data_IF_310077135477
#
_entry.id   IF_310077135477
#
_cell.length_a   1.000
_cell.length_b   1.000
_cell.length_c   1.000
_cell.angle_alpha   90.00
_cell.angle_beta   90.00
_cell.angle_gamma   90.00
#
_symmetry.space_group_name_H-M   'P 1'
#
loop_
_entity.id
_entity.type
_entity.pdbx_description
1 polymer ?
#
# COMPACT_ATOMS: atom_id res chain seq x y z
N UNK A 1 0.87 2.54 2.19
CA UNK A 1 0.50 3.99 2.60
C UNK A 1 0.65 4.95 1.57
N UNK A 2 -0.37 5.16 1.19
CA UNK A 2 -0.14 6.03 -0.02
C UNK A 2 -1.21 6.99 -0.21
N UNK A 3 -1.23 8.33 -0.11
CA UNK A 3 -1.73 9.80 -0.67
C UNK A 3 -2.63 10.29 1.08
N UNK A 4 -2.04 11.45 1.48
CA UNK A 4 -2.00 12.36 2.11
C UNK A 4 -1.72 13.86 1.02
N UNK A 5 -2.18 14.92 0.95
CA UNK A 5 -3.12 15.37 1.09
C UNK A 5 -3.71 16.86 0.01
N UNK A 6 -4.48 18.02 0.37
CA UNK A 6 -4.42 19.53 -0.06
C UNK A 6 -5.91 20.04 0.31
N UNK A 7 -5.68 20.94 1.15
CA UNK A 7 -5.91 22.43 0.96
C UNK A 7 -6.85 23.17 1.89
N UNK A 8 -6.49 24.70 2.07
CA UNK A 8 -6.98 25.77 2.82
C UNK A 8 -7.97 25.81 2.21
N UNK A 9 -8.83 26.60 2.88
CA UNK A 9 -9.30 27.79 3.89
C UNK A 9 -9.92 29.06 3.45
N UNK A 10 -11.10 28.89 4.19
CA UNK A 10 -11.44 30.23 4.02
C UNK A 10 -12.59 30.89 4.25
N UNK A 11 -13.06 31.81 5.88
CA UNK A 11 -13.87 31.87 6.91
C UNK A 11 -14.95 33.17 5.75
N UNK A 12 -16.44 32.91 6.06
CA UNK A 12 -17.27 33.91 6.79
C UNK A 12 -18.25 33.90 7.50
N UNK A 13 -19.07 33.46 8.21
CA UNK A 13 -19.56 34.59 9.58
C UNK A 13 -20.88 34.56 8.46
N UNK A 14 -22.47 34.16 9.44
CA UNK A 14 -23.03 35.79 9.70
C UNK A 14 -24.20 34.96 10.45
N UNK A 15 -24.55 35.47 11.51
CA UNK A 15 -25.43 35.12 12.83
C UNK A 15 -26.74 35.38 12.39
N UNK A 16 -28.10 35.40 13.61
CA UNK A 16 -29.27 35.10 13.70
C UNK A 16 -30.43 34.32 13.77
N UNK A 17 -31.41 34.54 14.14
CA UNK A 17 -31.68 34.64 15.51
C UNK A 17 -33.81 34.36 15.35
N UNK A 18 -34.15 33.57 16.22
CA UNK A 18 -35.27 33.77 16.65
C UNK A 18 -36.89 33.87 16.31
N UNK A 19 -37.69 32.98 16.65
CA UNK A 19 -39.00 32.59 17.29
C UNK A 19 -40.14 33.18 16.23
N UNK A 20 -41.10 31.96 16.48
CA UNK A 20 -42.10 31.90 16.95
C UNK A 20 -42.94 30.69 16.65
N UNK A 21 -43.77 30.68 18.02
CA UNK A 21 -45.13 29.75 17.98
C UNK A 21 -45.94 29.87 17.32
N UNK A 22 -46.94 29.60 16.65
CA UNK A 22 -47.73 28.29 17.09
C UNK A 22 -49.15 27.90 16.14
N UNK A 23 -49.79 26.92 16.89
CA UNK A 23 -51.25 26.13 16.07
C UNK A 23 -51.13 24.86 15.51
N UNK A 24 -51.78 24.38 16.14
CA UNK A 24 -52.43 23.09 15.42
C UNK A 24 -53.55 23.25 14.08
N UNK A 25 -52.68 22.40 12.87
CA UNK A 25 -54.64 21.83 12.41
C UNK A 25 -54.41 20.51 11.82
N UNK A 26 -54.83 19.44 12.27
CA UNK A 26 -54.93 17.79 11.79
C UNK A 26 -54.92 17.61 10.29
N UNK A 27 -54.43 17.82 9.82
CA UNK A 27 -54.08 17.02 7.87
C UNK A 27 -53.60 16.27 8.39
N UNK A 28 -54.00 14.87 7.62
CA UNK A 28 -52.94 13.79 7.27
C UNK A 28 -52.40 13.61 5.62
N UNK A 29 -51.46 13.91 5.53
CA UNK A 29 -50.41 14.24 4.59
C UNK A 29 -50.25 12.69 3.97
N UNK A 30 -50.19 11.51 3.24
CA UNK A 30 -49.70 10.30 3.02
C UNK A 30 -48.42 11.10 2.27
N UNK A 31 -47.13 10.80 3.31
CA UNK A 31 -45.65 11.24 2.77
C UNK A 31 -45.33 9.99 2.67
N UNK A 32 -45.09 9.57 1.29
CA UNK A 32 -43.88 9.33 0.39
C UNK A 32 -42.39 9.54 1.28
N UNK A 33 -41.93 9.23 2.70
CA UNK A 33 -40.80 9.74 2.73
C UNK A 33 -39.57 8.64 1.56
N UNK A 34 -39.34 10.17 1.25
CA UNK A 34 -37.86 10.17 0.68
C UNK A 34 -36.77 10.20 1.58
N UNK A 35 -36.88 8.89 1.55
CA UNK A 35 -35.52 8.95 2.87
C UNK A 35 -34.30 9.62 2.55
N UNK A 36 -33.83 10.98 3.12
CA UNK A 36 -32.97 11.59 3.34
C UNK A 36 -32.17 10.87 4.84
N UNK A 37 -31.21 9.83 3.58
CA UNK A 37 -30.43 8.99 4.81
C UNK A 37 -29.93 9.72 5.62
N UNK A 38 -29.84 10.02 7.25
CA UNK A 38 -29.43 10.55 8.49
C UNK A 38 -28.26 9.61 8.97
N UNK A 39 -26.97 10.00 8.51
CA UNK A 39 -25.93 9.31 9.32
C UNK A 39 -26.00 8.47 10.65
N UNK A 40 -26.21 7.36 10.80
CA UNK A 40 -26.57 6.70 11.44
C UNK A 40 -25.07 6.02 12.15
N UNK A 41 -25.10 6.38 13.68
CA UNK A 41 -24.14 5.66 14.56
C UNK A 41 -23.98 4.53 15.09
N UNK A 42 -25.03 3.66 14.84
CA UNK A 42 -25.35 2.41 14.75
C UNK A 42 -25.41 1.48 14.14
N UNK A 43 -23.65 0.24 13.72
CA UNK A 43 -23.96 -0.70 13.11
C UNK A 43 -24.77 -1.45 12.67
N UNK A 44 -25.90 -1.53 11.49
CA UNK A 44 -26.86 -2.35 11.26
C UNK A 44 -26.59 -3.71 11.07
N UNK A 45 -27.64 -4.40 11.52
CA UNK A 45 -27.21 -6.03 11.71
C UNK A 45 -27.95 -6.67 10.30
N UNK A 46 -26.20 -6.12 9.48
CA UNK A 46 -26.56 -6.75 7.76
C UNK A 46 -24.97 -7.62 8.30
N UNK A 47 -24.88 -8.93 7.13
CA UNK A 47 -23.50 -9.38 7.01
C UNK A 47 -22.78 -8.25 7.13
N UNK A 48 -22.49 -7.61 6.30
CA UNK A 48 -21.36 -6.90 6.06
C UNK A 48 -21.12 -5.81 7.55
N UNK A 49 -22.59 -5.26 8.21
CA UNK A 49 -22.56 -4.48 9.45
C UNK A 49 -21.51 -5.73 10.65
N UNK A 50 -21.99 -6.92 10.49
CA UNK A 50 -21.82 -7.83 11.91
C UNK A 50 -19.95 -7.69 11.23
N UNK A 51 -19.25 -8.15 10.28
CA UNK A 51 -18.04 -7.97 9.62
C UNK A 51 -17.48 -6.41 10.14
N UNK A 52 -17.98 -5.21 10.15
CA UNK A 52 -17.38 -4.65 10.52
C UNK A 52 -17.30 -4.31 12.19
N UNK A 53 -18.69 -4.70 12.63
CA UNK A 53 -18.78 -4.63 14.32
C UNK A 53 -17.07 -5.56 14.91
N UNK A 54 -17.30 -6.71 14.11
CA UNK A 54 -15.89 -7.97 14.42
C UNK A 54 -14.34 -7.27 14.60
N UNK A 55 -14.37 -6.83 13.13
CA UNK A 55 -13.23 -5.60 12.72
C UNK A 55 -12.87 -4.86 13.76
N UNK A 56 -14.02 -3.45 14.20
CA UNK A 56 -13.79 -2.71 15.22
C UNK A 56 -13.32 -3.37 16.63
N UNK A 57 -14.38 -4.50 17.06
CA UNK A 57 -13.50 -4.97 17.98
C UNK A 57 -12.29 -5.50 18.12
N UNK A 58 -11.70 -6.50 17.49
CA UNK A 58 -10.87 -7.19 17.20
C UNK A 58 -9.51 -6.32 16.92
N UNK A 59 -9.81 -5.19 15.91
CA UNK A 59 -8.91 -3.96 15.70
C UNK A 59 -8.54 -3.04 16.98
N UNK A 60 -9.79 -2.37 17.49
CA UNK A 60 -9.58 -1.82 18.96
C UNK A 60 -9.18 -2.33 20.40
N UNK A 61 -8.78 -3.89 20.47
CA UNK A 61 -8.42 -4.69 21.48
C UNK A 61 -7.11 -4.65 21.54
N UNK A 62 -6.51 -4.85 20.60
CA UNK A 62 -4.77 -4.60 20.85
C UNK A 62 -4.48 -5.58 20.90
N UNK A 63 -5.71 -6.89 21.23
CA UNK A 63 -4.87 -7.81 21.50
C UNK A 63 -4.74 -9.04 20.21
N UNK A 64 -3.78 -9.61 20.23
CA UNK A 64 -3.18 -10.62 19.20
C UNK A 64 -3.82 -11.92 18.93
N UNK A 65 -4.64 -12.14 19.22
CA UNK A 65 -5.63 -13.65 19.71
C UNK A 65 -7.01 -13.14 18.60
N UNK A 66 -7.21 -12.22 19.29
CA UNK A 66 -8.34 -11.65 18.95
C UNK A 66 -8.69 -11.14 17.48
N UNK A 67 -7.42 -10.22 16.61
CA UNK A 67 -6.93 -10.44 15.60
C UNK A 67 -7.10 -11.32 14.87
N UNK A 68 -5.76 -12.41 15.56
CA UNK A 68 -5.54 -13.57 14.89
C UNK A 68 -6.97 -14.18 14.19
N UNK A 69 -7.90 -14.16 15.29
CA UNK A 69 -9.16 -15.13 15.09
C UNK A 69 -10.05 -13.98 13.92
N UNK A 70 -9.87 -12.73 14.10
CA UNK A 70 -10.96 -12.11 13.05
C UNK A 70 -10.28 -12.25 11.54
N UNK A 71 -8.99 -12.42 11.45
CA UNK A 71 -8.12 -13.01 10.14
C UNK A 71 -8.31 -13.98 9.53
N UNK A 72 -8.83 -15.22 10.69
CA UNK A 72 -9.15 -16.83 10.59
C UNK A 72 -10.18 -16.56 9.34
N UNK A 73 -11.10 -15.70 10.31
CA UNK A 73 -12.75 -15.89 10.28
C UNK A 73 -13.15 -14.74 9.17
N UNK A 74 -12.86 -13.85 9.06
CA UNK A 74 -13.28 -12.50 8.02
C UNK A 74 -12.03 -12.20 6.63
N UNK A 75 -11.17 -12.23 7.19
CA UNK A 75 -9.84 -11.68 6.32
C UNK A 75 -8.82 -12.33 6.02
N UNK A 76 -8.34 -13.33 5.69
CA UNK A 76 -7.31 -14.17 5.59
C UNK A 76 -6.62 -13.72 4.34
N UNK A 77 -6.97 -12.46 4.05
CA UNK A 77 -5.35 -11.98 3.13
C UNK A 77 -4.64 -10.94 3.88
N UNK A 78 -5.58 -10.12 5.00
CA UNK A 78 -4.28 -9.46 6.29
C UNK A 78 -3.34 -10.42 6.87
N UNK A 79 -2.26 -9.72 7.67
CA UNK A 79 -1.46 -9.95 8.71
C UNK A 79 -1.58 -9.52 9.98
N UNK A 80 -1.28 -10.45 10.85
CA UNK A 80 -1.53 -10.27 12.31
C UNK A 80 -0.24 -9.29 12.84
N UNK A 81 0.71 -9.02 11.98
CA UNK A 81 1.79 -8.45 12.36
C UNK A 81 1.38 -7.16 11.85
N UNK A 82 1.22 -6.67 10.76
CA UNK A 82 0.75 -5.82 9.47
C UNK A 82 -0.66 -4.63 10.53
N UNK A 83 -1.53 -5.96 11.10
CA UNK A 83 -3.18 -5.28 11.85
C UNK A 83 -2.30 -4.13 13.30
N UNK A 84 -1.52 -5.17 13.89
CA UNK A 84 -1.20 -4.98 15.56
C UNK A 84 -0.14 -3.65 15.10
N UNK A 85 1.00 -3.85 13.84
CA UNK A 85 1.48 -2.30 13.53
C UNK A 85 0.55 -1.02 13.26
N UNK A 86 -0.26 -1.49 12.37
CA UNK A 86 -1.67 -0.23 12.43
C UNK A 86 -2.09 0.00 13.40
N UNK A 87 -2.52 -1.06 14.68
CA UNK A 87 -3.37 -0.54 16.01
C UNK A 87 -2.00 0.29 16.81
N UNK A 88 -0.96 -0.25 16.36
CA UNK A 88 -0.01 0.44 17.59
C UNK A 88 0.22 2.13 17.14
N UNK A 89 0.20 2.16 15.96
CA UNK A 89 -0.02 3.84 14.76
C UNK A 89 -1.07 4.28 15.48
N UNK A 90 -2.68 4.21 15.37
CA UNK A 90 -3.57 4.66 14.97
C UNK A 90 -4.32 5.01 17.12
N UNK A 91 -4.11 3.62 18.06
CA UNK A 91 -4.61 3.21 18.59
C UNK A 91 -5.99 2.58 18.42
N UNK A 92 -6.19 2.34 17.59
CA UNK A 92 -7.54 1.64 17.35
C UNK A 92 -8.23 2.69 16.46
N UNK A 93 -9.88 2.66 16.76
CA UNK A 93 -11.15 3.54 15.95
C UNK A 93 -12.01 3.68 16.85
N UNK A 94 -12.76 5.35 16.54
CA UNK A 94 -13.82 5.53 16.99
C UNK A 94 -14.99 5.55 15.90
N UNK A 95 -15.92 4.64 16.29
CA UNK A 95 -16.79 4.86 14.43
C UNK A 95 -17.78 5.73 14.80
N UNK A 96 -17.70 6.80 13.65
CA UNK A 96 -18.28 8.47 13.87
C UNK A 96 -19.66 8.51 13.09
N UNK A 97 -19.85 7.35 11.84
CA UNK A 97 -20.71 7.47 11.38
C UNK A 97 -20.83 6.09 10.25
N UNK A 98 -21.99 5.67 10.09
CA UNK A 98 -22.32 4.71 8.69
C UNK A 98 -23.19 5.70 7.49
N UNK A 99 -21.94 5.43 6.48
CA UNK A 99 -22.67 6.20 5.21
C UNK A 99 -23.63 5.36 4.65
N UNK A 100 -23.12 4.32 4.68
CA UNK A 100 -23.91 3.40 3.51
C UNK A 100 -23.98 2.16 3.69
N UNK A 101 -24.99 0.99 4.41
CA UNK A 101 -25.40 -0.20 4.47
C UNK A 101 -26.02 -0.72 3.39
N UNK A 102 -25.24 -1.87 2.53
CA UNK A 102 -26.06 -2.98 1.97
C UNK A 102 -25.80 -4.40 2.76
N UNK A 103 -26.64 -5.09 1.84
CA UNK A 103 -26.50 -6.72 2.39
C UNK A 103 -24.81 -7.08 2.87
N UNK A 104 -24.14 -6.43 1.17
CA UNK A 104 -22.79 -7.35 1.04
C UNK A 104 -21.83 -6.24 0.97
N UNK A 105 -22.50 -4.80 1.33
CA UNK A 105 -21.21 -3.34 1.44
C UNK A 105 -21.02 -2.96 2.55
N UNK A 106 -20.49 -2.25 3.17
CA UNK A 106 -20.94 -1.24 4.25
C UNK A 106 -19.77 0.26 3.93
N UNK A 107 -20.16 1.19 3.97
CA UNK A 107 -19.68 2.53 3.86
C UNK A 107 -19.10 2.83 5.54
N UNK A 108 -18.59 3.57 5.99
CA UNK A 108 -18.37 3.74 7.35
C UNK A 108 -17.05 5.11 7.79
N UNK A 109 -17.26 6.02 8.60
CA UNK A 109 -16.39 7.09 8.92
C UNK A 109 -16.13 6.87 10.47
N UNK A 110 -14.76 6.40 10.41
CA UNK A 110 -14.22 6.61 11.61
C UNK A 110 -13.14 7.56 12.03
N UNK A 111 -12.74 7.75 13.25
CA UNK A 111 -11.58 8.59 13.91
C UNK A 111 -10.51 7.75 14.84
N UNK A 112 -9.06 7.93 14.31
CA UNK A 112 -8.32 7.51 15.30
C UNK A 112 -8.19 7.41 16.77
N UNK A 113 -7.81 6.42 17.85
CA UNK A 113 -7.46 7.43 18.71
C UNK A 113 -6.59 7.96 19.45
N UNK A 114 -5.38 7.78 18.46
CA UNK A 114 -4.13 8.88 19.33
C UNK A 114 -4.18 10.15 18.29
N UNK A 115 -5.00 9.89 17.58
CA UNK A 115 -4.98 11.40 16.80
C UNK A 115 -6.42 11.83 16.45
N UNK A 116 -6.50 13.07 16.03
CA UNK A 116 -7.55 13.60 15.32
C UNK A 116 -7.72 13.17 14.08
N UNK A 117 -7.14 12.58 13.35
CA UNK A 117 -7.19 11.88 11.76
C UNK A 117 -8.37 11.46 11.78
N UNK A 118 -9.31 11.52 10.69
CA UNK A 118 -10.77 10.76 10.22
C UNK A 118 -10.03 10.16 9.11
N UNK A 119 -11.05 8.68 8.76
CA UNK A 119 -10.76 8.43 8.04
C UNK A 119 -12.35 7.51 7.45
N UNK A 120 -12.48 7.39 5.93
CA UNK A 120 -13.48 6.63 5.47
C UNK A 120 -13.32 5.28 4.88
N UNK A 121 -14.24 4.24 5.46
CA UNK A 121 -14.02 2.85 5.28
C UNK A 121 -14.95 2.43 4.56
N UNK A 122 -14.65 1.44 3.51
CA UNK A 122 -15.21 0.13 2.78
C UNK A 122 -15.13 -1.01 3.04
N UNK A 123 -16.18 -1.99 3.49
CA UNK A 123 -16.37 -3.73 4.03
C UNK A 123 -17.31 -3.57 2.44
N UNK A 124 -16.30 -4.73 1.09
CA UNK A 124 -17.04 -5.44 0.52
C UNK A 124 -17.20 -7.26 0.82
N UNK A 125 -18.08 -7.95 1.30
CA UNK A 125 -18.03 -9.23 1.13
C UNK A 125 -17.89 -9.96 -0.20
N UNK A 126 -17.60 -11.57 -0.14
CA UNK A 126 -17.61 -12.31 -1.49
C UNK A 126 -19.22 -12.21 -1.22
N UNK A 127 -19.77 -12.63 -0.27
CA UNK A 127 -20.90 -13.26 -0.64
C UNK A 127 -21.57 -13.14 0.86
N UNK A 128 -22.70 -12.77 0.70
CA UNK A 128 -23.88 -13.26 1.93
C UNK A 128 -23.63 -14.17 3.60
N UNK A 129 -23.26 -15.68 2.46
CA UNK A 129 -23.00 -16.55 3.26
C UNK A 129 -21.75 -16.59 3.65
N UNK A 130 -20.72 -16.46 3.05
CA UNK A 130 -19.11 -16.44 3.87
C UNK A 130 -19.06 -15.83 5.24
N UNK A 131 -19.37 -14.33 4.92
CA UNK A 131 -18.94 -13.55 5.57
C UNK A 131 -17.47 -13.28 5.32
N UNK A 132 -16.78 -13.66 4.59
CA UNK A 132 -15.60 -13.67 3.84
C UNK A 132 -15.26 -11.92 3.48
N UNK A 133 -14.36 -11.37 3.45
CA UNK A 133 -14.20 -9.73 3.30
C UNK A 133 -13.48 -9.97 1.94
N UNK A 134 -13.97 -9.67 0.86
CA UNK A 134 -13.63 -9.64 -0.41
C UNK A 134 -12.23 -8.12 -0.76
N UNK A 135 -12.90 -7.02 -0.24
CA UNK A 135 -12.22 -5.96 -0.03
C UNK A 135 -12.35 -4.84 1.32
N UNK A 136 -10.85 -4.51 2.03
CA UNK A 136 -11.12 -3.97 3.05
C UNK A 136 -10.42 -2.38 2.71
N UNK A 137 -10.98 -1.27 2.45
CA UNK A 137 -10.24 0.04 2.16
C UNK A 137 -10.38 0.77 3.50
N UNK A 138 -9.46 1.66 3.85
CA UNK A 138 -9.71 2.56 4.67
C UNK A 138 -8.63 3.67 4.67
N UNK A 139 -9.27 5.31 4.33
CA UNK A 139 -8.32 6.16 3.55
C UNK A 139 -8.39 7.27 4.79
N UNK A 140 -7.78 7.84 5.37
CA UNK A 140 -7.60 9.22 6.04
C UNK A 140 -8.38 10.37 4.96
N UNK A 141 -8.97 10.72 5.61
CA UNK A 141 -9.88 12.41 5.20
C UNK A 141 -8.59 13.64 5.44
N UNK A 142 -8.18 14.19 4.33
CA UNK A 142 -7.27 15.09 4.65
C UNK A 142 -8.14 16.35 5.49
N UNK A 143 -7.36 17.10 6.18
CA UNK A 143 -8.37 18.10 6.85
C UNK A 143 -8.84 18.93 6.32
N UNK A 144 -10.04 19.11 6.49
CA UNK A 144 -10.71 20.27 5.81
C UNK A 144 -10.88 19.76 4.17
N UNK A 145 -10.84 18.57 3.62
CA UNK A 145 -11.41 18.07 2.79
C UNK A 145 -12.99 18.02 2.75
N UNK A 146 -13.59 17.29 1.90
CA UNK A 146 -15.05 17.59 1.42
C UNK A 146 -15.51 16.23 0.82
N UNK A 147 -15.90 15.34 1.95
CA UNK A 147 -16.26 13.83 1.19
C UNK A 147 -17.30 13.89 -0.24
N UNK A 148 -17.27 13.54 -1.04
CA UNK A 148 -18.53 13.54 -1.86
C UNK A 148 -18.60 11.95 -2.13
N UNK A 149 -20.12 11.98 -2.58
CA UNK A 149 -20.85 11.03 -2.32
C UNK A 149 -20.98 10.60 -4.04
N UNK A 150 -20.33 10.43 -5.29
CA UNK A 150 -20.41 10.15 -6.55
C UNK A 150 -21.21 8.71 -6.71
N UNK A 151 -21.68 8.84 -7.75
CA UNK A 151 -22.23 7.22 -8.31
C UNK A 151 -21.77 7.26 -10.11
N UNK A 152 -21.46 6.18 -9.75
CA UNK A 152 -20.75 6.00 -11.47
C UNK A 152 -21.70 5.35 -12.65
N UNK A 153 -22.79 6.28 -13.16
CA UNK A 153 -23.36 6.44 -14.23
C UNK A 153 -22.88 5.91 -15.77
N UNK A 154 -23.65 5.74 -16.56
CA UNK A 154 -23.37 5.12 -17.84
C UNK A 154 -21.98 6.34 -18.49
N UNK A 155 -22.22 7.69 -18.69
CA UNK A 155 -21.36 8.81 -18.76
C UNK A 155 -20.39 8.86 -18.29
N UNK A 156 -20.35 8.75 -16.91
CA UNK A 156 -18.96 8.32 -16.18
C UNK A 156 -18.32 7.58 -16.45
N UNK A 157 -19.13 6.12 -16.83
CA UNK A 157 -18.13 5.02 -16.82
C UNK A 157 -17.44 5.02 -17.99
N UNK A 158 -18.57 5.47 -19.23
CA UNK A 158 -17.36 5.84 -20.60
C UNK A 158 -16.41 6.54 -20.22
N UNK A 159 -16.49 7.57 -19.89
CA UNK A 159 -15.08 8.86 -19.46
C UNK A 159 -14.29 7.62 -18.93
N UNK A 160 -14.49 7.32 -17.85
CA UNK A 160 -13.39 6.28 -16.66
C UNK A 160 -12.86 5.42 -17.92
N UNK A 161 -13.55 4.87 -18.44
CA UNK A 161 -12.66 3.85 -19.21
C UNK A 161 -11.73 3.82 -20.76
N UNK A 162 -12.29 4.90 -21.17
CA UNK A 162 -11.68 5.66 -22.14
C UNK A 162 -10.11 6.20 -21.47
N UNK A 163 -10.39 7.03 -20.48
CA UNK A 163 -8.97 7.08 -19.53
C UNK A 163 -8.09 6.51 -19.14
N UNK A 164 -8.75 5.02 -18.95
CA UNK A 164 -7.96 3.92 -18.74
C UNK A 164 -7.45 3.65 -19.28
N UNK A 165 -7.98 3.43 -20.86
CA UNK A 165 -7.42 2.75 -22.12
C UNK A 165 -6.37 3.68 -22.50
N UNK A 166 -6.64 4.85 -22.46
CA UNK A 166 -5.30 6.17 -22.72
C UNK A 166 -4.29 5.66 -21.33
N UNK A 167 -4.23 6.04 -20.64
CA UNK A 167 -3.15 5.56 -20.00
C UNK A 167 -2.32 4.03 -19.90
N UNK A 168 -3.64 3.28 -20.05
CA UNK A 168 -2.78 1.79 -20.44
C UNK A 168 -2.18 1.81 -22.22
N UNK A 169 -2.15 2.45 -23.39
CA UNK A 169 -1.81 2.39 -23.83
C UNK A 169 -0.38 3.51 -24.46
N UNK A 170 -0.35 4.78 -23.41
CA UNK A 170 0.80 5.71 -23.53
C UNK A 170 1.58 5.24 -22.44
N UNK A 171 1.47 4.78 -21.72
CA UNK A 171 2.32 4.08 -20.53
C UNK A 171 2.89 2.63 -20.23
N UNK A 172 1.90 2.24 -20.60
CA UNK A 172 2.04 0.84 -19.98
C UNK A 172 3.52 -0.31 -20.88
N UNK A 173 4.17 -1.16 -19.96
CA UNK A 173 5.35 -1.19 -20.20
C UNK A 173 5.57 -2.50 -21.24
N UNK A 174 4.06 -3.14 -21.17
CA UNK A 174 3.93 -3.96 -22.50
C UNK A 174 2.89 -3.88 -23.64
N UNK A 175 3.09 -2.85 -24.84
CA UNK A 175 1.79 -2.28 -25.47
C UNK A 175 1.12 -3.12 -25.69
N UNK A 176 1.13 -4.63 -26.37
CA UNK A 176 0.49 -5.64 -26.82
C UNK A 176 -0.30 -6.09 -25.76
N UNK A 177 0.15 -6.11 -24.58
CA UNK A 177 -0.54 -6.36 -23.20
C UNK A 177 -1.64 -5.22 -23.17
N UNK A 178 -1.19 -4.05 -23.24
CA UNK A 178 -1.82 -2.70 -23.00
C UNK A 178 -3.03 -2.60 -24.27
N UNK A 179 -3.15 -2.74 -25.31
CA UNK A 179 -4.06 -2.98 -25.92
C UNK A 179 -4.92 -4.28 -25.84
N UNK A 180 -4.67 -5.71 -25.24
CA UNK A 180 -5.54 -6.90 -25.12
C UNK A 180 -6.42 -6.49 -23.80
N UNK A 181 -5.51 -5.15 -22.89
CA UNK A 181 -6.61 -4.98 -21.80
C UNK A 181 -7.72 -4.31 -22.26
N UNK A 182 -7.36 -2.87 -22.75
CA UNK A 182 -8.06 -1.84 -23.72
C UNK A 182 -9.21 -2.64 -24.09
N UNK A 183 -8.89 -4.07 -24.77
CA UNK A 183 -9.88 -4.34 -25.86
C UNK A 183 -10.93 -5.06 -24.93
N UNK A 184 -10.46 -5.92 -23.94
CA UNK A 184 -11.30 -6.37 -23.03
C UNK A 184 -11.97 -5.83 -22.35
N UNK A 185 -11.39 -4.51 -21.56
CA UNK A 185 -12.42 -3.73 -20.54
C UNK A 185 -13.51 -3.13 -21.34
N UNK A 186 -13.18 -2.43 -22.43
CA UNK A 186 -13.92 -2.19 -23.96
C UNK A 186 -15.46 -3.31 -24.34
N UNK A 187 -14.79 -4.39 -24.62
CA UNK A 187 -16.14 -5.19 -24.50
C UNK A 187 -16.66 -5.59 -23.18
N UNK A 188 -16.57 -5.77 -22.33
CA UNK A 188 -17.03 -5.90 -20.69
C UNK A 188 -18.34 -4.64 -20.68
N UNK A 189 -17.27 -3.57 -21.20
CA UNK A 189 -18.70 -2.28 -21.20
C UNK A 189 -19.66 -2.45 -21.94
N UNK A 190 -19.52 -2.91 -23.27
CA UNK A 190 -20.51 -3.03 -24.47
C UNK A 190 -21.35 -4.03 -24.06
N UNK A 191 -20.85 -5.26 -23.90
CA UNK A 191 -21.86 -6.16 -22.93
C UNK A 191 -22.74 -6.02 -21.85
N UNK A 192 -22.57 -4.93 -21.50
CA UNK A 192 -23.09 -4.22 -19.96
C UNK A 192 -22.72 -4.79 -18.65
N UNK A 193 -21.89 -5.65 -18.69
CA UNK A 193 -21.08 -6.03 -17.90
C UNK A 193 -20.60 -5.54 -16.32
N UNK A 194 -20.78 -3.86 -16.41
CA UNK A 194 -21.02 -3.26 -15.68
C UNK A 194 -21.75 -2.30 -15.37
N UNK A 195 -22.85 -2.38 -15.65
CA UNK A 195 -24.06 -1.35 -15.64
C UNK A 195 -24.63 -1.79 -14.45
N UNK A 196 -24.52 -2.82 -13.76
CA UNK A 196 -25.29 -2.74 -12.16
C UNK A 196 -24.08 -1.94 -11.16
N UNK A 197 -23.04 -2.00 -11.82
CA UNK A 197 -22.01 -1.27 -10.52
C UNK A 197 -22.01 0.37 -10.53
N UNK A 198 -22.65 0.96 -9.56
CA UNK A 198 -23.16 2.18 -9.70
C UNK A 198 -21.87 2.76 -8.12
N UNK A 199 -21.47 1.87 -7.93
CA UNK A 199 -20.66 2.32 -6.48
C UNK A 199 -19.16 2.70 -7.33
N UNK A 200 -18.56 3.68 -6.78
CA UNK A 200 -17.07 4.07 -7.45
C UNK A 200 -15.88 3.36 -6.42
N UNK A 201 -16.36 2.79 -5.40
CA UNK A 201 -15.00 1.72 -4.89
C UNK A 201 -15.27 0.25 -6.16
N UNK A 202 -16.30 -0.52 -6.01
CA UNK A 202 -16.78 -1.17 -6.56
C UNK A 202 -16.67 -1.11 -7.75
N UNK A 203 -16.44 0.09 -8.52
CA UNK A 203 -16.26 0.26 -10.45
C UNK A 203 -14.85 -0.09 -9.95
N UNK A 204 -14.02 0.55 -9.68
CA UNK A 204 -12.66 0.61 -9.18
C UNK A 204 -12.15 -0.42 -9.51
N UNK A 205 -12.43 -1.65 -8.38
CA UNK A 205 -11.89 -3.02 -7.93
C UNK A 205 -12.00 -3.67 -8.88
N UNK A 206 -13.41 -3.76 -9.73
CA UNK A 206 -14.08 -4.97 -10.81
C UNK A 206 -12.94 -4.32 -11.88
N UNK A 207 -12.73 -3.20 -12.28
CA UNK A 207 -11.52 -2.63 -13.27
C UNK A 207 -10.31 -3.17 -13.27
N UNK A 208 -9.59 -3.06 -11.69
CA UNK A 208 -8.40 -3.58 -11.30
C UNK A 208 -8.46 -5.08 -11.54
N UNK A 209 -9.60 -5.86 -11.26
CA UNK A 209 -9.55 -7.27 -11.31
C UNK A 209 -9.51 -7.59 -12.88
N UNK A 210 -10.55 -7.20 -13.74
CA UNK A 210 -10.23 -7.08 -14.96
C UNK A 210 -9.17 -7.16 -15.57
N UNK A 211 -8.23 -5.89 -15.07
CA UNK A 211 -7.26 -5.51 -15.60
C UNK A 211 -5.90 -6.43 -14.93
N UNK A 212 -5.92 -6.71 -14.30
CA UNK A 212 -4.88 -7.76 -13.28
C UNK A 212 -5.22 -9.29 -13.49
N UNK A 213 -6.32 -9.47 -14.10
CA UNK A 213 -6.92 -10.64 -14.68
C UNK A 213 -5.93 -11.53 -16.19
N UNK A 214 -5.88 -10.33 -16.64
CA UNK A 214 -4.91 -10.43 -18.16
C UNK A 214 -3.63 -9.97 -18.36
N UNK A 215 -3.22 -9.14 -17.35
CA UNK A 215 -2.01 -8.71 -17.13
C UNK A 215 -0.92 -9.69 -16.30
N UNK A 216 -1.57 -10.02 -15.31
CA UNK A 216 -1.26 -10.71 -14.03
C UNK A 216 -0.02 -10.07 -13.24
N UNK A 217 -0.23 -8.48 -13.85
CA UNK A 217 0.64 -7.17 -12.78
C UNK A 217 0.37 -6.59 -12.04
N UNK A 218 0.42 -6.70 -10.73
CA UNK A 218 -0.38 -6.75 -9.24
C UNK A 218 -0.10 -5.55 -8.94
N UNK A 219 0.95 -4.78 -9.86
CA UNK A 219 0.96 -3.05 -9.77
C UNK A 219 -0.01 -2.45 -10.37
N UNK A 220 -0.62 -2.79 -11.55
CA UNK A 220 -1.41 -2.30 -12.22
C UNK A 220 -3.14 -2.20 -11.30
N UNK A 221 -3.52 -0.97 -11.17
CA UNK A 221 -4.51 -0.71 -10.58
C UNK A 221 -5.24 0.61 -10.63
N UNK A 222 -6.86 0.76 -10.36
CA UNK A 222 -7.73 1.89 -10.63
C UNK A 222 -7.97 1.84 -9.35
N UNK A 223 -7.71 3.16 -8.41
CA UNK A 223 -8.29 3.59 -7.43
C UNK A 223 -9.11 4.75 -7.80
N UNK A 224 -10.38 4.76 -6.57
CA UNK A 224 -11.07 5.70 -6.25
C UNK A 224 -10.72 6.63 -4.94
N UNK A 225 -10.92 7.79 -4.92
CA UNK A 225 -10.92 9.09 -4.02
C UNK A 225 -11.82 9.54 -3.84
N UNK A 226 -12.57 9.94 -2.02
CA UNK A 226 -14.00 9.99 -2.04
C UNK A 226 -13.71 11.79 -1.80
N UNK A 227 -12.51 12.09 -2.04
CA UNK A 227 -12.18 13.18 -1.70
C UNK A 227 -11.64 13.73 -2.86
N UNK A 228 -11.82 15.17 -3.58
CA UNK A 228 -11.69 15.30 -4.98
C UNK A 228 -9.83 15.51 -5.27
N UNK A 229 -9.33 14.69 -6.12
CA UNK A 229 -8.33 14.64 -5.94
C UNK A 229 -7.50 15.86 -6.86
N UNK A 230 -6.23 16.27 -6.58
CA UNK A 230 -5.51 17.75 -6.76
C UNK A 230 -5.75 17.48 -8.38
N UNK A 231 -5.53 18.49 -9.40
CA UNK A 231 -5.32 18.66 -10.69
C UNK A 231 -4.03 18.16 -10.99
N UNK A 232 -3.87 17.57 -12.13
CA UNK A 232 -2.65 17.14 -12.59
C UNK A 232 -0.83 17.96 -12.85
N UNK A 233 -0.17 17.72 -11.99
CA UNK A 233 1.56 18.73 -11.73
C UNK A 233 1.00 19.65 -10.64
N UNK A 234 -0.12 19.58 -9.52
CA UNK A 234 -0.10 20.35 -8.72
C UNK A 234 0.93 19.75 -7.85
N UNK A 235 1.71 20.70 -6.98
CA UNK A 235 2.94 20.39 -6.06
C UNK A 235 2.18 20.21 -4.66
N UNK A 236 2.56 19.39 -4.19
CA UNK A 236 2.26 20.04 -2.19
C UNK A 236 2.63 21.04 -1.78
N UNK A 237 1.59 21.61 -0.91
CA UNK A 237 2.24 22.91 -0.56
C UNK A 237 3.42 22.32 0.46
N UNK A 238 4.15 23.81 1.27
CA UNK A 238 5.21 23.31 1.73
C UNK A 238 4.66 22.80 3.25
N UNK A 239 3.53 23.10 3.63
CA UNK A 239 2.88 22.48 5.09
C UNK A 239 2.60 21.01 5.11
N UNK A 240 2.42 20.88 3.79
CA UNK A 240 1.88 19.61 3.76
C UNK A 240 3.27 18.42 3.34
N UNK A 241 4.73 18.90 2.57
CA UNK A 241 5.55 18.60 2.56
C UNK A 241 5.66 18.23 3.97
N UNK A 242 5.86 19.22 4.87
CA UNK A 242 6.28 19.27 6.29
C UNK A 242 5.51 18.25 7.39
N UNK A 243 4.32 17.90 6.66
CA UNK A 243 3.54 17.02 7.49
C UNK A 243 3.65 15.96 7.05
N UNK A 244 4.76 15.63 5.77
CA UNK A 244 4.81 14.50 5.09
C UNK A 244 5.94 14.02 5.64
N UNK A 245 7.04 15.12 5.58
CA UNK A 245 7.95 14.89 6.68
C UNK A 245 8.23 13.75 8.05
N UNK A 246 7.34 14.96 8.48
CA UNK A 246 7.08 14.65 10.35
C UNK A 246 6.36 13.46 10.24
N UNK A 247 5.52 12.98 9.41
CA UNK A 247 5.13 11.60 9.52
C UNK A 247 5.73 10.46 9.00
N UNK A 248 7.33 10.67 8.09
CA UNK A 248 8.22 10.16 8.13
C UNK A 248 9.30 9.80 9.25
N UNK A 249 9.67 11.02 9.63
CA UNK A 249 10.16 10.78 11.19
C UNK A 249 9.86 10.45 11.88
N UNK A 250 8.36 10.31 12.50
CA UNK A 250 8.03 9.65 13.21
C UNK A 250 7.94 8.48 13.22
N UNK A 251 7.72 8.09 12.28
CA UNK A 251 8.09 6.06 12.32
C UNK A 251 9.63 5.89 11.65
N UNK A 252 10.47 6.45 11.48
CA UNK A 252 11.81 6.54 12.10
C UNK A 252 12.40 6.41 10.36
N UNK A 253 11.49 6.79 9.34
CA UNK A 253 11.67 6.51 7.87
C UNK A 253 11.31 4.74 7.66
N UNK A 254 10.53 4.33 8.48
CA UNK A 254 9.78 2.75 8.11
C UNK A 254 11.36 1.60 8.51
N UNK A 255 12.39 2.18 9.34
CA UNK A 255 13.52 1.73 9.82
C UNK A 255 12.66 1.23 11.43
N UNK A 256 11.89 0.60 11.55
CA UNK A 256 11.56 0.16 12.83
C UNK A 256 12.72 -0.54 13.87
N UNK A 257 13.66 -1.27 13.70
CA UNK A 257 14.05 -2.15 14.23
C UNK A 257 16.12 -2.00 13.78
N UNK A 258 16.87 -1.62 14.61
CA UNK A 258 18.11 -2.21 14.47
C UNK A 258 18.67 -2.26 15.98
N UNK A 259 19.39 -3.53 16.03
CA UNK A 259 19.99 -4.09 17.21
C UNK A 259 21.04 -5.41 16.38
N UNK A 260 21.90 -5.40 17.83
CA UNK A 260 22.91 -6.61 17.89
C UNK A 260 22.63 -7.90 18.60
N UNK A 261 22.04 -8.56 17.60
CA UNK A 261 21.80 -9.73 18.50
C UNK A 261 22.73 -10.49 18.88
N UNK A 262 22.72 -11.77 19.85
CA UNK A 262 23.76 -12.31 20.61
C UNK A 262 24.78 -13.37 19.42
N UNK A 263 26.35 -12.98 20.00
CA UNK A 263 27.13 -13.58 19.26
C UNK A 263 27.24 -12.40 18.01
N UNK A 264 26.85 -10.72 17.82
CA UNK A 264 27.77 -9.84 17.14
C UNK A 264 26.89 -9.94 15.81
N UNK A 265 25.55 -10.03 15.42
CA UNK A 265 25.02 -10.47 14.59
C UNK A 265 23.83 -9.09 14.54
N UNK A 266 24.50 -8.34 13.26
CA UNK A 266 23.38 -6.85 13.41
C UNK A 266 22.09 -7.48 12.81
N UNK A 267 20.82 -6.68 13.23
CA UNK A 267 19.52 -6.75 12.35
C UNK A 267 19.06 -5.74 12.44
N UNK A 268 18.54 -5.56 11.26
CA UNK A 268 17.77 -4.13 10.54
C UNK A 268 16.42 -4.70 10.01
N UNK A 269 15.74 -4.35 10.83
CA UNK A 269 13.83 -4.38 10.24
C UNK A 269 13.74 -3.10 9.58
N UNK A 270 13.12 -3.03 8.27
CA UNK A 270 12.36 -1.89 7.76
C UNK A 270 11.10 -2.12 7.09
N UNK A 271 10.31 -1.87 6.43
CA UNK A 271 9.17 -2.17 6.38
C UNK A 271 9.08 -0.97 4.62
N UNK A 272 9.62 -0.03 4.85
CA UNK A 272 9.26 0.22 3.06
C UNK A 272 10.88 0.91 2.47
N UNK A 273 11.16 1.64 1.12
CA UNK A 273 12.49 1.78 1.00
C UNK A 273 11.76 3.44 0.57
N UNK A 274 12.10 3.94 1.75
CA UNK A 274 11.05 5.37 1.34
C UNK A 274 12.36 6.49 0.45
N UNK A 275 12.19 8.01 -0.04
CA UNK A 275 12.94 8.85 -0.65
C UNK A 275 14.22 9.27 -0.13
N UNK A 276 15.37 8.74 -0.37
CA UNK A 276 16.77 8.84 -0.07
C UNK A 276 16.96 10.45 0.24
N UNK A 277 16.75 11.25 -0.21
CA UNK A 277 16.62 12.87 0.37
C UNK A 277 15.95 12.72 1.52
N UNK A 278 14.36 12.70 1.68
CA UNK A 278 14.35 12.79 3.31
C UNK A 278 14.69 11.44 4.38
N UNK A 279 14.89 10.61 4.05
CA UNK A 279 15.16 9.11 4.91
C UNK A 279 16.83 8.18 4.96
N UNK A 280 17.57 9.15 4.25
CA UNK A 280 19.16 9.01 4.04
C UNK A 280 20.11 8.42 5.27
N UNK A 281 19.62 10.03 5.84
CA UNK A 281 20.18 9.99 7.20
C UNK A 281 19.92 9.10 8.49
N UNK A 282 18.57 8.16 8.20
CA UNK A 282 18.00 7.04 9.12
C UNK A 282 18.58 6.12 8.70
N UNK A 283 19.33 5.73 7.82
CA UNK A 283 20.05 4.72 7.32
C UNK A 283 21.93 4.71 7.86
N UNK A 284 22.39 5.93 7.34
CA UNK A 284 23.39 6.14 7.84
C UNK A 284 23.33 5.75 9.27
N UNK A 285 22.51 6.76 9.98
CA UNK A 285 22.80 6.08 11.47
C UNK A 285 22.12 4.53 12.00
N UNK A 286 21.62 3.91 11.24
CA UNK A 286 21.25 2.23 11.73
C UNK A 286 22.62 1.76 10.96
N UNK A 287 23.06 1.96 10.03
CA UNK A 287 24.22 1.18 9.46
C UNK A 287 25.29 1.48 10.53
N UNK A 288 25.63 2.60 10.96
CA UNK A 288 26.76 3.03 11.23
C UNK A 288 26.63 2.43 12.51
N UNK A 289 25.26 2.27 13.50
CA UNK A 289 25.14 1.56 14.63
C UNK A 289 25.74 -0.03 14.44
N UNK A 290 25.43 -0.61 13.63
CA UNK A 290 25.73 -2.06 13.10
C UNK A 290 27.34 -2.29 12.40
N UNK A 291 28.02 -1.55 12.30
CA UNK A 291 29.37 -1.74 11.17
C UNK A 291 30.77 -2.33 12.03
N UNK A 292 30.04 -3.10 13.11
CA UNK A 292 31.04 -3.62 13.75
C UNK A 292 30.18 -5.07 14.08
N UNK A 293 29.14 -5.42 13.23
CA UNK A 293 28.91 -6.98 13.11
C UNK A 293 29.86 -7.60 12.55
N UNK A 294 29.54 -8.92 13.00
CA UNK A 294 30.19 -10.15 12.08
C UNK A 294 29.27 -10.72 11.08
N UNK A 295 27.76 -10.67 11.08
CA UNK A 295 27.35 -10.81 9.88
C UNK A 295 25.88 -9.97 10.32
N UNK A 296 25.44 -9.48 9.01
CA UNK A 296 23.77 -8.80 8.53
C UNK A 296 23.20 -9.67 8.43
N UNK A 297 22.06 -9.26 9.27
CA UNK A 297 20.46 -10.08 8.87
C UNK A 297 19.33 -8.71 8.60
N UNK A 298 18.99 -8.18 7.01
CA UNK A 298 17.71 -7.65 6.32
C UNK A 298 16.35 -8.14 6.98
N UNK A 299 15.86 -7.81 7.63
CA UNK A 299 14.14 -8.17 8.15
C UNK A 299 13.42 -7.61 6.55
N UNK A 300 12.85 -8.51 5.74
CA UNK A 300 12.02 -7.34 4.35
C UNK A 300 10.53 -8.34 4.81
N UNK A 301 10.54 -9.31 5.58
CA UNK A 301 8.76 -9.97 5.41
C UNK A 301 8.05 -9.11 5.47
N UNK A 302 7.68 -7.67 5.86
CA UNK A 302 6.61 -7.14 5.83
C UNK A 302 7.01 -5.57 4.85
N UNK A 303 8.21 -5.81 4.19
CA UNK A 303 8.38 -4.95 3.70
C UNK A 303 7.68 -4.94 1.94
N UNK A 304 6.68 -3.64 1.68
CA UNK A 304 6.29 -3.70 0.55
C UNK A 304 6.93 -2.44 -0.61
N UNK A 305 8.40 -2.55 -0.10
CA UNK A 305 9.68 -1.96 -1.41
C UNK A 305 8.89 -0.18 -1.28
N UNK A 306 9.68 0.22 -2.57
CA UNK A 306 9.88 1.70 -3.08
C UNK A 306 10.62 2.39 -3.88
N UNK A 307 11.72 3.39 -3.19
CA UNK A 307 12.31 3.84 -4.47
C UNK A 307 13.71 3.09 -4.49
N UNK A 308 13.72 2.65 -5.88
CA UNK A 308 14.62 2.09 -6.12
C UNK A 308 16.37 3.14 -6.08
N UNK A 309 16.42 4.40 -5.88
CA UNK A 309 17.33 4.60 -4.94
C UNK A 309 17.60 4.84 -3.64
N UNK A 310 16.64 4.25 -2.87
CA UNK A 310 17.07 3.75 -1.40
C UNK A 310 17.48 2.63 -1.61
N UNK A 311 17.24 1.76 -2.33
CA UNK A 311 18.13 -0.07 -2.57
C UNK A 311 19.23 0.53 -2.99
N UNK A 312 19.53 1.67 -3.90
CA UNK A 312 20.92 1.85 -4.06
C UNK A 312 21.96 2.28 -2.54
N UNK A 313 21.42 3.26 -1.88
CA UNK A 313 21.76 3.50 -0.80
C UNK A 313 21.95 2.48 0.20
N UNK A 314 21.17 1.46 0.64
CA UNK A 314 21.43 0.28 1.38
C UNK A 314 22.18 -0.18 0.72
N UNK A 315 22.04 -0.96 -0.35
CA UNK A 315 22.78 -1.95 -0.98
C UNK A 315 24.18 -1.58 -1.05
N UNK A 316 24.63 0.00 -0.74
CA UNK A 316 25.83 0.46 -1.24
C UNK A 316 27.18 0.46 0.08
N UNK A 317 26.14 -0.18 1.09
CA UNK A 317 27.16 -0.71 2.66
C UNK A 317 27.30 -1.94 2.31
N UNK A 318 27.10 -3.17 1.23
CA UNK A 318 27.68 -4.17 1.28
C UNK A 318 28.34 -4.57 0.06
N UNK A 319 28.99 -3.50 -0.31
CA UNK A 319 30.02 -3.56 -1.25
C UNK A 319 31.18 -2.72 -1.14
N UNK A 320 32.64 -3.09 -1.46
CA UNK A 320 33.67 -2.66 -1.61
C UNK A 320 33.99 -1.54 -2.83
N UNK A 321 33.66 -1.93 -3.66
CA UNK A 321 32.84 -0.66 -5.33
C UNK A 321 32.09 -0.84 -5.73
N UNK A 322 31.90 0.36 -7.23
CA UNK A 322 30.94 0.48 -7.69
C UNK A 322 30.13 -0.95 -8.20
N UNK A 323 29.02 -1.60 -8.29
CA UNK A 323 28.44 -2.81 -8.53
C UNK A 323 26.99 -2.53 -9.38
N UNK A 324 27.27 -2.75 -10.12
CA UNK A 324 25.60 -2.78 -11.16
C UNK A 324 24.41 -3.96 -10.48
N UNK A 325 23.71 -2.79 -9.88
CA UNK A 325 22.30 -3.51 -9.44
C UNK A 325 21.18 -4.13 -9.84
N UNK A 326 20.71 -2.91 -10.97
CA UNK A 326 19.97 -3.65 -11.87
C UNK A 326 19.23 -2.38 -13.06
N UNK A 327 18.64 -2.45 -13.76
CA UNK A 327 18.06 -1.64 -15.06
C UNK A 327 16.73 -1.61 -15.19
N UNK A 328 16.12 -0.18 -15.29
CA UNK A 328 15.36 -0.25 -15.50
C UNK A 328 14.79 0.44 -16.64
N UNK A 329 13.99 -0.21 -17.80
CA UNK A 329 13.53 -0.08 -18.74
C UNK A 329 12.22 1.05 -19.13
N UNK A 330 12.19 1.77 -19.05
CA UNK A 330 11.01 3.02 -19.27
C UNK A 330 10.55 2.34 -21.03
N UNK A 331 9.19 2.28 -20.74
CA UNK A 331 8.54 1.97 -22.21
C UNK A 331 8.73 3.57 -23.12
N UNK A 332 7.53 4.44 -22.15
CA UNK A 332 7.29 5.68 -22.98
C UNK A 332 8.77 6.42 -23.72
N UNK A 333 9.54 6.08 -22.58
CA UNK A 333 11.21 7.40 -22.80
C UNK A 333 11.72 6.98 -24.07
N UNK A 334 11.84 5.25 -24.01
CA UNK A 334 12.50 4.42 -24.79
C UNK A 334 14.36 4.48 -24.13
N UNK A 335 14.19 4.53 -22.86
CA UNK A 335 15.64 4.48 -22.13
C UNK A 335 15.70 3.74 -20.63
N UNK A 336 16.57 3.67 -20.98
CA UNK A 336 17.53 2.36 -19.65
C UNK A 336 17.61 3.29 -18.49
N UNK A 337 16.97 3.26 -17.53
CA UNK A 337 18.63 3.99 -16.47
C UNK A 337 19.03 2.52 -15.66
N UNK A 338 20.01 2.72 -15.26
CA UNK A 338 21.60 1.50 -14.72
C UNK A 338 21.42 2.28 -13.06
N UNK A 339 20.87 1.52 -12.53
CA UNK A 339 21.21 1.86 -10.71
C UNK A 339 22.44 0.83 -10.32
N UNK A 340 23.24 1.56 -10.12
CA UNK A 340 24.50 1.37 -9.25
C UNK A 340 24.70 1.45 -7.61
N UNK A 341 25.83 0.71 -6.73
CA UNK A 341 26.00 0.88 -5.44
C UNK A 341 26.43 2.56 -5.82
N UNK A 342 26.62 3.70 -5.02
CA UNK A 342 27.47 4.56 -4.76
C UNK A 342 28.64 4.06 -4.19
N UNK A 343 29.44 5.12 -5.14
CA UNK A 343 31.26 5.10 -4.76
C UNK A 343 31.92 5.14 -3.56
N UNK A 344 30.90 5.71 -2.28
CA UNK A 344 30.94 6.12 -1.02
C UNK A 344 29.47 6.07 -0.12
N UNK A 345 29.99 5.53 0.97
CA UNK A 345 28.96 5.70 1.61
C UNK A 345 29.26 6.37 3.29
N UNK A 346 28.75 7.03 4.02
CA UNK A 346 29.36 7.71 5.89
C UNK A 346 29.48 6.07 6.09
N UNK A 347 30.43 5.96 7.21
CA UNK A 347 30.37 5.10 7.86
C UNK A 347 31.66 4.04 7.27
N UNK A 348 31.58 2.83 8.34
CA UNK A 348 31.94 1.88 7.52
C UNK A 348 31.23 0.71 6.57
N UNK A 349 31.81 0.39 5.65
CA UNK A 349 30.91 -0.81 4.83
C UNK A 349 31.02 -2.21 5.69
N UNK A 350 30.09 -3.05 5.40
CA UNK A 350 30.26 -4.00 5.47
C UNK A 350 30.62 -5.34 4.46
N UNK A 351 31.56 -5.12 3.74
CA UNK A 351 31.66 -5.57 2.27
C UNK A 351 32.11 -7.61 2.55
N UNK A 352 33.00 -7.61 3.12
CA UNK A 352 33.32 -8.52 3.52
C UNK A 352 32.57 -9.53 4.81
N UNK A 353 31.65 -8.46 5.25
CA UNK A 353 30.54 -9.30 5.83
C UNK A 353 29.46 -10.28 5.71
N UNK A 354 29.27 -11.48 5.83
CA UNK A 354 28.22 -12.34 5.56
C UNK A 354 26.92 -11.72 5.85
N UNK A 355 25.86 -11.56 4.54
CA UNK A 355 24.59 -10.80 4.97
C UNK A 355 23.35 -12.14 4.69
N UNK A 356 22.37 -11.91 4.83
CA UNK A 356 21.31 -12.37 5.11
C UNK A 356 19.98 -11.42 4.91
N UNK A 357 18.73 -11.78 3.59
CA UNK A 357 17.96 -11.03 4.04
C UNK A 357 16.49 -12.00 4.00
N UNK A 358 15.75 -11.82 5.34
CA UNK A 358 14.47 -12.32 5.01
C UNK A 358 13.23 -12.14 4.41
N UNK A 359 12.91 -12.94 3.75
CA UNK A 359 11.41 -12.72 2.81
C UNK A 359 10.15 -13.38 3.51
N UNK A 360 9.08 -12.85 3.01
CA UNK A 360 7.65 -13.67 3.00
C UNK A 360 6.79 -13.59 1.78
N UNK A 361 5.62 -14.28 1.69
CA UNK A 361 4.64 -14.20 0.22
C UNK A 361 4.70 -12.35 0.61
N UNK A 362 4.34 -11.50 1.41
CA UNK A 362 4.20 -9.77 1.52
C UNK A 362 5.71 -9.33 0.93
N UNK A 363 6.74 -9.47 1.19
CA UNK A 363 7.89 -9.31 0.60
C UNK A 363 7.45 -8.67 -1.21
N UNK A 364 7.78 -7.28 -1.30
CA UNK A 364 7.14 -6.43 -2.97
C UNK A 364 7.77 -5.28 -3.08
N UNK A 365 7.81 -5.70 -4.60
CA UNK A 365 8.71 -4.19 -5.30
C UNK A 365 10.14 -3.94 -4.73
N UNK A 366 10.19 -2.65 -4.52
CA UNK A 366 11.70 -2.69 -4.21
C UNK A 366 12.31 -3.42 -3.22
N UNK A 367 11.79 -4.00 -2.40
CA UNK A 367 12.29 -4.68 -1.91
C UNK A 367 12.95 -6.69 -1.95
N UNK A 368 12.24 -6.88 -3.05
CA UNK A 368 12.16 -7.74 -3.86
C UNK A 368 13.23 -7.47 -4.81
N UNK A 369 13.45 -5.92 -5.46
CA UNK A 369 14.82 -5.68 -6.07
C UNK A 369 15.85 -5.94 -5.40
N UNK A 370 15.86 -5.22 -4.18
CA UNK A 370 17.21 -5.43 -3.43
C UNK A 370 17.38 -6.89 -2.98
N UNK A 371 16.47 -7.55 -2.85
CA UNK A 371 16.97 -9.09 -2.39
C UNK A 371 17.17 -9.96 -3.85
N UNK A 372 16.94 -9.70 -4.83
CA UNK A 372 17.28 -9.73 -5.98
C UNK A 372 18.31 -9.80 -6.48
N UNK A 373 18.69 -8.37 -6.48
CA UNK A 373 20.07 -7.81 -6.81
C UNK A 373 20.91 -8.65 -6.26
N UNK A 374 20.87 -9.26 -4.51
CA UNK A 374 21.98 -9.04 -3.70
C UNK A 374 22.21 -10.76 -4.14
N UNK A 375 21.17 -11.39 -4.24
CA UNK A 375 21.03 -13.09 -4.57
C UNK A 375 22.22 -13.38 -5.87
N UNK A 376 21.26 -12.22 -7.03
CA UNK A 376 22.32 -12.72 -8.11
C UNK A 376 23.75 -12.33 -8.11
N UNK A 377 24.08 -11.28 -7.53
CA UNK A 377 25.27 -11.08 -7.06
C UNK A 377 26.35 -11.94 -6.07
N UNK A 378 25.57 -12.82 -6.06
CA UNK A 378 25.76 -14.01 -4.83
C UNK A 378 26.52 -13.09 -3.09
N UNK A 379 25.98 -11.76 -3.14
CA UNK A 379 26.45 -11.22 -1.83
C UNK A 379 25.23 -11.38 -0.93
N UNK A 380 24.25 -11.79 -0.51
CA UNK A 380 23.34 -12.02 0.54
C UNK A 380 22.55 -13.61 0.01
N UNK A 381 22.60 -14.66 1.31
CA UNK A 381 21.81 -15.34 1.48
C UNK A 381 20.22 -14.89 1.44
N UNK A 382 19.38 -15.64 1.03
CA UNK A 382 17.90 -15.21 0.97
C UNK A 382 17.20 -16.53 1.61
N UNK A 383 16.50 -15.97 2.68
CA UNK A 383 15.57 -17.05 3.88
C UNK A 383 14.34 -16.47 4.34
N UNK A 384 13.66 -17.55 4.22
CA UNK A 384 12.11 -17.72 4.01
C UNK A 384 11.19 -17.78 2.96
N UNK A 385 9.92 -17.11 2.70
CA UNK A 385 9.45 -17.32 1.48
C UNK A 385 9.07 -16.99 0.27
N UNK A 386 8.90 -17.01 -0.84
CA UNK A 386 8.45 -16.57 -1.90
C UNK A 386 8.10 -15.75 -1.75
N UNK A 387 9.02 -14.59 -2.91
CA UNK A 387 7.94 -13.06 -2.51
C UNK A 387 6.84 -13.10 -3.28
N UNK A 388 6.46 -11.79 -3.51
CA UNK A 388 4.93 -11.76 -3.84
C UNK A 388 5.18 -11.64 -5.72
N UNK A 389 6.10 -10.78 -6.17
CA UNK A 389 6.23 -11.55 -7.44
C UNK A 389 5.51 -9.86 -8.22
N UNK A 390 6.20 -8.65 -7.81
CA UNK A 390 5.83 -7.37 -8.55
C UNK A 390 7.31 -6.70 -9.12
N UNK A 391 8.40 -6.36 -10.06
CA UNK A 391 9.00 -6.28 -10.29
C UNK A 391 8.95 -5.14 -10.97
N UNK A 392 7.71 -4.40 -11.79
CA UNK A 392 7.38 -3.32 -12.54
C UNK A 392 7.56 -1.97 -11.79
N UNK A 393 8.27 -1.22 -11.72
CA UNK A 393 7.94 0.32 -11.44
C UNK A 393 6.53 1.09 -11.65
N UNK A 394 5.77 1.75 -10.94
CA UNK A 394 4.46 1.75 -11.13
C UNK A 394 4.50 3.98 -10.96
N UNK A 395 3.37 4.20 -11.91
CA UNK A 395 3.10 5.65 -12.03
C UNK A 395 1.74 5.46 -12.07
N UNK A 396 1.33 6.61 -10.93
CA UNK A 396 0.05 7.39 -10.64
C UNK A 396 -0.40 8.03 -11.85
N UNK A 397 -1.52 7.86 -12.55
CA UNK A 397 -1.81 8.83 -13.34
C UNK A 397 -3.62 9.04 -12.98
N UNK A 398 -3.68 10.46 -13.04
CA UNK A 398 -5.21 11.20 -12.75
C UNK A 398 -6.23 10.53 -13.93
N UNK A 399 -7.28 10.08 -13.57
CA UNK A 399 -8.25 9.57 -14.53
C UNK A 399 -9.50 10.43 -14.70
N UNK A 400 -9.88 10.86 -13.71
CA UNK A 400 -11.14 12.23 -13.50
C UNK A 400 -10.55 12.90 -11.76
N UNK A 401 -11.77 13.65 -11.55
CA UNK A 401 -11.58 14.79 -10.53
C UNK A 401 -11.23 13.42 -8.85
N UNK A 402 -12.01 11.99 -9.03
CA UNK A 402 -12.43 11.13 -8.06
C UNK A 402 -10.95 9.68 -8.26
N UNK A 403 -10.55 9.38 -9.42
CA UNK A 403 -10.04 8.53 -9.81
C UNK A 403 -8.65 8.38 -10.20
N UNK A 404 -7.74 7.52 -9.65
CA UNK A 404 -6.50 7.19 -10.58
C UNK A 404 -6.18 6.17 -10.88
N UNK A 405 -5.15 5.66 -11.83
CA UNK A 405 -4.62 4.42 -11.94
C UNK A 405 -3.21 4.32 -11.82
N UNK A 406 -2.71 3.66 -10.98
CA UNK A 406 -1.17 3.07 -11.16
C UNK A 406 -1.22 2.22 -12.23
N UNK A 407 -0.20 2.56 -13.52
CA UNK A 407 0.21 1.99 -14.52
C UNK A 407 1.71 1.61 -14.87
N UNK A 408 2.15 0.32 -14.68
CA UNK A 408 3.15 -0.48 -14.76
C UNK A 408 4.14 0.18 -15.94
N UNK A 409 5.04 1.67 -15.93
CA UNK A 409 5.63 2.19 -16.89
C UNK A 409 7.21 1.31 -17.48
N UNK A 410 7.78 0.85 -16.02
CA UNK A 410 8.71 0.63 -16.62
C UNK A 410 9.02 -0.86 -16.56
N UNK A 411 9.98 -1.34 -16.63
CA UNK A 411 10.89 -3.22 -16.18
C UNK A 411 12.08 -2.95 -15.72
N UNK A 412 12.14 -3.74 -14.81
CA UNK A 412 13.18 -3.99 -14.48
C UNK A 412 14.11 -5.34 -15.52
N UNK A 413 15.02 -4.87 -15.61
CA UNK A 413 16.20 -6.06 -16.15
C UNK A 413 17.46 -6.40 -15.39
N UNK A 414 18.03 -7.21 -14.57
CA UNK A 414 19.10 -7.55 -14.02
C UNK A 414 20.28 -7.83 -14.80
N UNK A 415 21.04 -7.04 -14.47
CA UNK A 415 22.35 -7.67 -15.28
C UNK A 415 22.58 -8.44 -15.38
N UNK A 416 22.49 -9.73 -14.29
CA UNK A 416 23.24 -11.17 -14.08
C UNK A 416 22.20 -11.89 -15.16
N UNK A 417 20.34 -11.88 -14.29
CA UNK A 417 20.12 -12.81 -15.03
C UNK A 417 19.57 -12.99 -16.55
N UNK A 418 19.73 -11.56 -16.68
CA UNK A 418 18.64 -10.56 -17.94
C UNK A 418 17.13 -10.76 -17.72
N UNK A 419 16.98 -11.23 -16.59
CA UNK A 419 15.70 -11.43 -16.32
C UNK A 419 14.87 -10.59 -14.91
N UNK A 420 13.68 -10.71 -14.94
CA UNK A 420 12.85 -10.19 -13.37
C UNK A 420 12.29 -10.97 -13.03
N UNK A 421 11.35 -10.38 -11.91
CA UNK A 421 10.66 -11.50 -10.86
C UNK A 421 9.47 -11.04 -10.97
N UNK A 422 8.75 -10.46 -11.84
CA UNK A 422 7.47 -10.12 -12.39
C UNK A 422 6.36 -11.41 -12.43
N UNK A 423 5.46 -11.80 -11.24
CA UNK A 423 4.90 -12.91 -11.43
C UNK A 423 5.34 -14.00 -10.74
N UNK A 424 6.76 -13.88 -10.36
CA UNK A 424 7.23 -15.36 -9.85
C UNK A 424 7.21 -14.84 -8.28
N UNK A 425 8.46 -14.05 -8.17
CA UNK A 425 8.77 -13.63 -7.10
C UNK A 425 10.13 -14.09 -7.19
N UNK A 426 10.97 -13.63 -6.01
CA UNK A 426 12.04 -14.05 -5.31
C UNK A 426 12.22 -15.27 -4.91
N UNK A 427 12.49 -16.21 -5.13
CA UNK A 427 12.98 -17.95 -4.76
C UNK A 427 13.84 -17.50 -3.58
N UNK A 428 13.86 -17.92 -2.57
CA UNK A 428 14.51 -18.31 -1.13
C UNK A 428 16.04 -18.90 -1.41
N UNK A 429 17.12 -18.85 -1.00
CA UNK A 429 17.96 -20.08 -0.98
C UNK A 429 17.86 -20.97 -0.02
N UNK A 430 17.50 -20.50 0.93
CA UNK A 430 16.94 -21.40 2.36
C UNK A 430 15.23 -21.15 2.62
N UNK A 431 14.80 -22.16 1.77
CA UNK A 431 13.24 -22.38 1.60
C UNK A 431 12.55 -22.80 3.64
N UNK A 432 11.96 -21.58 3.73
CA UNK A 432 11.62 -22.16 4.88
C UNK A 432 10.07 -20.70 5.73
N UNK A 433 9.30 -21.38 6.76
CA UNK A 433 8.14 -20.29 6.93
C UNK A 433 8.35 -19.08 7.23
N UNK A 434 8.13 -18.01 6.85
CA UNK A 434 8.62 -16.76 7.26
C UNK A 434 8.47 -16.50 8.82
N UNK A 435 8.01 -16.87 9.56
CA UNK A 435 7.88 -17.39 10.75
C UNK A 435 9.19 -17.72 11.66
N UNK A 436 9.96 -18.22 11.29
CA UNK A 436 11.07 -19.29 11.13
C UNK A 436 12.52 -18.87 10.46
N UNK A 437 12.33 -17.98 9.87
CA UNK A 437 13.23 -17.00 9.11
C UNK A 437 14.51 -16.39 10.16
N UNK A 438 14.46 -15.98 10.83
CA UNK A 438 15.23 -15.29 11.81
C UNK A 438 15.72 -16.13 12.28
N UNK A 439 15.66 -17.17 12.76
CA UNK A 439 16.63 -18.36 13.70
C UNK A 439 16.81 -19.24 12.49
N UNK A 440 16.23 -19.45 11.58
CA UNK A 440 17.39 -19.77 10.62
C UNK A 440 18.39 -19.22 9.89
N UNK A 441 18.42 -17.94 9.73
CA UNK A 441 19.46 -16.81 9.30
C UNK A 441 20.29 -16.61 10.22
N UNK A 442 19.93 -16.63 11.88
CA UNK A 442 20.58 -17.18 12.54
C UNK A 442 21.87 -18.42 12.71
N UNK A 443 21.13 -18.92 12.34
CA UNK A 443 21.91 -20.63 12.63
C UNK A 443 22.98 -20.22 11.44
N UNK A 444 22.88 -19.91 9.99
CA UNK A 444 23.38 -19.95 9.26
C UNK A 444 25.14 -18.39 9.41
N UNK A 445 24.40 -17.64 9.88
CA UNK A 445 25.35 -16.73 10.44
C UNK A 445 27.05 -17.02 10.94
N UNK A 446 26.15 -18.20 11.73
CA UNK A 446 27.22 -18.88 12.67
C UNK A 446 28.18 -20.12 12.10
N UNK A 447 27.63 -20.41 11.35
CA UNK A 447 27.95 -21.99 10.19
C UNK A 447 29.22 -21.66 10.17
N UNK A 448 30.45 -22.50 9.97
CA UNK A 448 31.64 -22.83 9.98
C UNK A 448 31.99 -21.99 8.46
N UNK A 449 31.52 -22.43 7.35
CA UNK A 449 31.52 -21.74 6.18
C UNK A 449 31.38 -20.21 6.06
N UNK A 450 30.76 -19.47 6.94
CA UNK A 450 30.82 -18.25 7.10
C UNK A 450 31.80 -17.64 7.77
N UNK A 451 32.12 -18.46 8.76
CA UNK A 451 33.12 -17.44 9.90
C UNK A 451 34.27 -17.80 9.10
N UNK A 452 34.57 -18.29 7.83
CA UNK A 452 35.97 -18.80 7.58
C UNK A 452 36.41 -17.96 6.40
N UNK A 453 35.41 -16.85 5.59
CA UNK A 453 35.87 -16.50 4.53
C UNK A 453 35.77 -14.48 5.54
#
# INVERSE_FOLDING_TARGET
MHLLASFSGSQSLIRCLAHKRLISNLIIPVLLSCAIGHAQTTIPDTPAGKVLRAWIEAFNSGDRSKIEDYIKTYDPQQSVQRMMGFHSQTGGFDLLAIESADLLLIKFRVREKTSPTVAIGSIQLKSDKSGVVESFDLRAIPPGAVVENIKVDAAKRQQLIDSVVRNLNEFYVYPDLAQTMANAIRVNQKRGDYDAITDPDAFANRLTKDLQGISHDKHLGVNYSPVKLPPDGEKPSPEQEAQFRKMLERTNCTFEKVEVLPRNIGYLKFNAFPDPTLCGATVVAAMNFLAHVDAIIFDLRENSGGDPRMVEVVSSYLFDKPTHLNDLYNRKDDFTTQYWTLPYVPGATLADKPAFVLTSKNTFSGAEEFTYNLKNLKRATVVGEVTGGGAHPVSGHRIDEHFTIGVPFARAVNPISKKNWEGTGVAPDVQVKAADALEKAEELALSKDTLQK
#
